data_IF_807736299510
#
_entry.id   IF_807736299510
#
_cell.length_a   1.000
_cell.length_b   1.000
_cell.length_c   1.000
_cell.angle_alpha   90.00
_cell.angle_beta   90.00
_cell.angle_gamma   90.00
#
_symmetry.space_group_name_H-M   'P 1'
#
loop_
_entity.id
_entity.type
_entity.pdbx_description
1 polymer ?
#
# COMPACT_ATOMS: atom_id res chain seq x y z
N UNK A 1 -20.32 -2.47 1.60
CA UNK A 1 -20.17 -1.28 0.67
C UNK A 1 -20.99 -0.81 -0.04
N UNK A 2 -22.49 -0.46 0.17
CA UNK A 2 -23.20 0.59 -0.13
C UNK A 2 -23.32 2.22 0.92
N UNK A 3 -23.01 1.94 1.49
CA UNK A 3 -22.54 2.91 2.80
C UNK A 3 -21.37 4.04 2.55
N UNK A 4 -20.39 3.40 2.43
CA UNK A 4 -18.90 3.43 1.95
C UNK A 4 -18.98 4.32 0.42
N UNK A 5 -19.45 3.72 -0.59
CA UNK A 5 -19.58 4.05 -1.74
C UNK A 5 -20.60 5.81 -2.04
N UNK A 6 -21.87 5.30 -0.71
CA UNK A 6 -22.39 6.50 -0.72
C UNK A 6 -21.40 8.02 -0.46
N UNK A 7 -21.00 7.27 1.12
CA UNK A 7 -19.97 8.71 1.15
C UNK A 7 -18.94 9.08 0.02
N UNK A 8 -18.62 8.60 -0.65
CA UNK A 8 -16.99 8.31 -1.57
C UNK A 8 -17.54 9.41 -2.56
N UNK A 9 -18.89 9.49 -2.76
CA UNK A 9 -19.64 10.00 -4.04
C UNK A 9 -20.26 11.42 -3.55
N UNK A 10 -20.37 11.36 -2.34
CA UNK A 10 -20.71 12.99 -1.66
C UNK A 10 -19.39 13.79 -1.48
N UNK A 11 -18.60 13.08 -0.99
CA UNK A 11 -17.11 14.12 -0.55
C UNK A 11 -16.85 14.03 -2.27
N UNK A 12 -16.42 13.13 -3.01
CA UNK A 12 -16.14 13.60 -4.44
C UNK A 12 -16.79 14.51 -4.89
N UNK A 13 -18.29 14.15 -5.36
CA UNK A 13 -18.45 15.88 -5.36
C UNK A 13 -17.95 16.97 -5.01
N UNK A 14 -17.92 17.42 -3.76
CA UNK A 14 -17.37 18.58 -3.15
C UNK A 14 -16.24 18.81 -4.04
N UNK A 15 -15.21 17.65 -3.58
CA UNK A 15 -13.72 17.68 -4.43
C UNK A 15 -13.83 18.30 -5.86
N UNK A 16 -14.60 18.05 -6.46
CA UNK A 16 -14.99 18.44 -7.93
C UNK A 16 -15.51 19.82 -7.72
N UNK A 17 -16.27 20.13 -6.93
CA UNK A 17 -17.14 21.66 -6.87
C UNK A 17 -15.71 22.70 -6.76
N UNK A 18 -15.29 22.48 -5.70
CA UNK A 18 -13.99 23.33 -5.62
C UNK A 18 -12.93 23.23 -6.21
N UNK A 19 -12.86 22.35 -7.29
CA UNK A 19 -11.87 22.60 -8.51
C UNK A 19 -10.58 22.24 -7.85
N UNK A 20 -10.66 20.83 -6.85
CA UNK A 20 -9.13 20.47 -6.84
C UNK A 20 -8.54 20.23 -7.42
N UNK A 21 -6.97 20.33 -7.41
CA UNK A 21 -5.94 19.75 -8.41
C UNK A 21 -4.90 19.20 -7.74
N UNK A 22 -4.85 18.86 -6.37
CA UNK A 22 -3.81 17.86 -5.60
C UNK A 22 -3.94 16.92 -5.90
N UNK A 23 -3.18 16.20 -4.87
CA UNK A 23 -2.51 14.89 -5.10
C UNK A 23 -4.48 13.92 -3.73
N UNK A 24 -4.89 13.26 -3.81
CA UNK A 24 -6.16 12.26 -3.11
C UNK A 24 -5.50 11.45 -2.78
N UNK A 25 -4.83 11.23 -1.50
CA UNK A 25 -4.61 10.02 -0.52
C UNK A 25 -5.86 9.62 0.28
N UNK A 26 -6.26 8.25 -0.83
CA UNK A 26 -7.35 7.08 0.07
C UNK A 26 -6.58 6.57 0.99
N UNK A 27 -7.53 6.34 2.45
CA UNK A 27 -7.35 5.70 3.26
C UNK A 27 -8.11 4.70 4.14
N UNK A 28 -9.42 4.83 3.42
CA UNK A 28 -10.61 4.06 4.26
C UNK A 28 -10.66 2.92 2.98
N UNK A 29 -11.08 1.68 4.01
CA UNK A 29 -11.57 0.36 3.25
C UNK A 29 -12.77 0.00 2.84
N UNK A 30 -12.57 -0.94 1.83
CA UNK A 30 -11.61 -1.16 1.16
C UNK A 30 -10.94 -0.47 0.07
N UNK A 31 -9.66 -0.25 0.40
CA UNK A 31 -9.08 1.11 -0.01
C UNK A 31 -8.70 1.40 -1.41
N UNK A 32 -9.15 -0.27 -2.29
CA UNK A 32 -8.84 -0.18 -3.55
C UNK A 32 -10.07 0.44 -4.24
N UNK A 33 -10.99 -0.27 -3.97
CA UNK A 33 -12.09 -0.06 -4.61
C UNK A 33 -12.21 1.58 -3.82
N UNK A 34 -11.90 1.99 -2.60
CA UNK A 34 -12.50 3.49 -2.58
C UNK A 34 -11.40 4.42 -3.49
N UNK A 35 -10.17 4.11 -3.55
CA UNK A 35 -10.07 4.66 -4.70
C UNK A 35 -9.97 4.77 -6.42
N UNK A 36 -10.24 4.24 -6.27
CA UNK A 36 -11.21 3.74 -8.15
C UNK A 36 -12.25 4.44 -7.76
N UNK A 37 -13.54 4.43 -6.90
CA UNK A 37 -14.72 5.48 -6.96
C UNK A 37 -13.87 6.87 -6.60
N UNK A 38 -12.94 7.65 -5.96
CA UNK A 38 -13.04 8.30 -5.65
C UNK A 38 -12.38 8.81 -7.43
N UNK A 39 -11.07 8.22 -8.04
CA UNK A 39 -10.54 8.77 -9.02
C UNK A 39 -11.80 9.03 -10.60
N UNK A 40 -12.90 7.98 -10.21
CA UNK A 40 -13.90 7.93 -11.09
C UNK A 40 -15.06 9.05 -10.83
N UNK A 41 -15.35 9.45 -9.67
CA UNK A 41 -16.08 10.53 -9.47
C UNK A 41 -15.58 11.77 -9.39
N UNK A 42 -14.07 12.11 -8.84
CA UNK A 42 -13.85 13.44 -9.03
C UNK A 42 -13.19 13.70 -10.33
N UNK A 43 -12.92 12.96 -11.32
CA UNK A 43 -11.88 13.08 -12.80
C UNK A 43 -11.05 13.07 -12.46
N UNK A 44 -10.26 13.05 -10.87
CA UNK A 44 -8.50 13.43 -11.16
C UNK A 44 -7.50 13.02 -12.60
N UNK A 45 -7.12 13.22 -12.93
CA UNK A 45 -5.75 11.87 -13.29
C UNK A 45 -5.22 10.91 -12.66
N UNK A 46 -5.54 9.52 -13.11
CA UNK A 46 -4.97 8.21 -12.38
C UNK A 46 -3.75 8.55 -11.52
N UNK A 47 -2.96 9.12 -12.10
CA UNK A 47 -1.97 9.41 -10.99
C UNK A 47 -1.40 10.52 -9.90
N UNK A 48 -2.83 10.66 -9.48
CA UNK A 48 -3.35 12.04 -8.66
C UNK A 48 -4.30 11.07 -7.80
N UNK A 49 -4.65 9.95 -7.59
CA UNK A 49 -5.40 9.69 -7.04
C UNK A 49 -4.87 8.09 -6.28
N UNK A 50 -4.41 7.74 -5.08
CA UNK A 50 -3.15 6.99 -4.77
C UNK A 50 -4.18 6.51 -2.84
N UNK A 51 -4.38 5.13 -2.87
CA UNK A 51 -4.51 4.48 -2.19
C UNK A 51 -3.62 4.05 -1.15
N UNK A 52 -3.54 4.22 0.27
CA UNK A 52 -2.10 3.38 0.92
C UNK A 52 -1.94 2.21 1.23
N UNK A 53 -3.23 1.40 0.37
CA UNK A 53 -2.69 -0.38 -0.02
C UNK A 53 -2.27 -0.80 0.83
N UNK A 54 -0.98 -2.11 0.59
CA UNK A 54 -0.08 -2.50 1.44
C UNK A 54 1.12 -1.62 1.71
N UNK A 55 1.30 -0.59 2.06
CA UNK A 55 2.17 0.16 2.27
C UNK A 55 2.43 -0.61 3.84
N UNK A 56 1.21 -0.68 4.34
CA UNK A 56 1.51 -0.96 6.13
C UNK A 56 1.52 -2.73 6.33
N UNK A 57 1.39 -3.46 5.32
CA UNK A 57 1.29 -4.49 5.51
C UNK A 57 2.90 -5.13 4.67
N UNK A 58 3.26 -4.36 4.25
CA UNK A 58 4.57 -4.02 3.38
C UNK A 58 5.21 -4.39 4.78
N UNK A 59 5.18 -2.92 5.26
CA UNK A 59 6.26 -2.66 6.89
C UNK A 59 5.95 -4.11 7.65
N UNK A 60 4.47 -4.54 7.90
CA UNK A 60 4.74 -6.00 8.92
C UNK A 60 5.28 -7.17 8.27
N UNK A 61 5.69 -7.18 7.03
CA UNK A 61 6.51 -8.41 6.28
C UNK A 61 8.08 -7.94 6.75
N UNK A 62 8.08 -6.84 6.26
CA UNK A 62 9.84 -6.55 7.02
C UNK A 62 10.32 -6.35 7.99
N UNK A 63 9.29 -6.25 8.90
CA UNK A 63 9.12 -6.14 10.45
C UNK A 63 9.21 -8.20 10.92
N UNK A 64 8.45 -8.91 10.05
CA UNK A 64 8.42 -10.34 10.61
C UNK A 64 9.79 -10.96 9.92
N UNK A 65 10.39 -10.04 8.63
CA UNK A 65 11.87 -10.77 8.24
C UNK A 65 12.63 -10.24 8.86
N UNK A 66 12.84 -8.88 9.55
CA UNK A 66 13.62 -7.95 10.21
C UNK A 66 14.10 -9.14 11.48
N UNK A 67 12.92 -9.83 12.53
CA UNK A 67 13.18 -9.98 13.60
C UNK A 67 13.32 -11.83 13.13
N UNK A 68 12.75 -12.85 11.81
CA UNK A 68 13.83 -13.63 11.67
C UNK A 68 15.15 -13.42 11.52
N UNK A 69 15.52 -12.74 10.82
CA UNK A 69 17.02 -13.31 10.08
C UNK A 69 17.84 -11.81 11.08
N UNK A 70 17.50 -10.93 12.03
CA UNK A 70 18.27 -10.37 12.84
C UNK A 70 18.58 -9.47 12.11
N UNK A 71 17.90 -8.39 11.50
CA UNK A 71 17.76 -7.36 11.23
C UNK A 71 17.12 -6.38 10.86
N UNK A 72 17.63 -4.80 11.14
CA UNK A 72 16.50 -3.91 11.46
C UNK A 72 15.28 -3.71 10.18
N UNK A 73 13.90 -3.77 10.01
CA UNK A 73 13.24 -3.53 9.19
C UNK A 73 13.60 -2.43 8.19
N UNK A 74 13.79 -1.93 8.60
CA UNK A 74 14.54 -0.87 7.32
C UNK A 74 15.63 -1.17 6.35
N UNK A 75 16.33 -2.00 6.62
CA UNK A 75 17.28 -2.99 5.74
C UNK A 75 17.02 -4.14 5.00
N UNK A 76 15.42 -4.55 4.73
CA UNK A 76 14.75 -5.74 4.53
C UNK A 76 14.31 -4.65 3.17
N UNK A 77 14.39 -4.73 1.86
CA UNK A 77 13.46 -4.62 1.02
C UNK A 77 12.63 -5.81 0.27
N UNK A 78 11.59 -5.39 -0.26
CA UNK A 78 10.56 -6.10 -0.86
C UNK A 78 8.79 -5.40 -0.49
N UNK A 79 7.90 -6.29 -1.38
CA UNK A 79 6.84 -5.86 -0.88
C UNK A 79 5.86 -6.58 -1.10
N UNK A 80 4.96 -6.10 -0.49
CA UNK A 80 3.59 -6.95 -0.38
C UNK A 80 2.61 -6.98 -1.50
N UNK A 81 2.01 -7.17 -2.06
CA UNK A 81 1.59 -6.81 -3.71
C UNK A 81 -0.07 -7.35 -3.61
N UNK A 82 -0.84 -6.74 -4.47
CA UNK A 82 -2.10 -7.15 -5.05
C UNK A 82 -3.46 -6.64 -4.19
N UNK A 83 -4.33 -7.09 -4.18
CA UNK A 83 -5.48 -6.24 -3.22
C UNK A 83 -5.10 -6.07 -1.36
N UNK A 84 -5.72 -4.64 -1.36
CA UNK A 84 -5.02 -5.24 0.48
C UNK A 84 -6.36 -5.58 1.40
N UNK A 85 -5.93 -6.65 1.28
CA UNK A 85 -7.15 -8.06 1.58
C UNK A 85 -6.76 -8.81 1.95
N UNK A 86 -7.25 -10.56 2.22
CA UNK A 86 -6.86 -11.82 1.98
C UNK A 86 -5.92 -12.32 0.96
N UNK A 87 -6.36 -11.72 -0.09
CA UNK A 87 -5.76 -12.00 -1.73
C UNK A 87 -4.30 -11.00 -1.76
N UNK A 88 -3.70 -10.18 -1.30
CA UNK A 88 -2.60 -9.73 -0.84
C UNK A 88 -1.33 -11.17 -0.93
N UNK A 89 -0.55 -10.93 -1.55
CA UNK A 89 1.08 -11.92 -1.38
C UNK A 89 2.66 -10.85 -1.52
N UNK A 90 3.13 -11.24 -1.03
CA UNK A 90 4.68 -11.24 -0.71
C UNK A 90 5.10 -11.37 -2.25
N UNK A 91 5.64 -10.56 -2.38
CA UNK A 91 6.90 -10.61 -3.70
C UNK A 91 7.97 -11.32 -3.37
N UNK A 92 7.92 -12.34 -3.06
CA UNK A 92 9.25 -13.00 -2.28
C UNK A 92 10.35 -13.06 -3.31
N UNK A 93 10.18 -13.18 -5.07
CA UNK A 93 11.32 -13.43 -5.85
C UNK A 93 12.27 -11.42 -5.37
N UNK A 94 11.72 -10.67 -4.89
CA UNK A 94 12.33 -9.22 -5.03
C UNK A 94 12.52 -8.65 -3.51
N UNK A 95 12.39 -9.79 -2.51
CA UNK A 95 12.46 -9.52 -1.36
C UNK A 95 14.22 -10.09 -1.19
N UNK A 96 15.03 -8.79 -0.32
CA UNK A 96 16.37 -8.87 0.03
C UNK A 96 16.76 -8.57 1.33
N UNK A 97 17.57 -9.98 1.82
CA UNK A 97 18.59 -9.53 3.83
C UNK A 97 19.51 -9.06 3.26
N UNK A 98 20.06 -9.06 4.10
CA UNK A 98 21.60 -8.49 3.67
C UNK A 98 22.17 -8.58 2.07
N UNK A 99 21.23 -7.96 1.87
CA UNK A 99 21.86 -7.65 0.08
C UNK A 99 22.28 -9.03 -0.96
N UNK A 100 21.45 -10.31 -0.45
CA UNK A 100 21.03 -11.45 -0.94
C UNK A 100 19.72 -11.67 -1.17
N UNK A 101 19.12 -12.19 -1.84
CA UNK A 101 17.44 -12.45 -2.22
C UNK A 101 17.35 -13.86 -0.94
N UNK A 102 16.31 -13.93 -0.75
CA UNK A 102 15.54 -14.41 0.37
C UNK A 102 15.65 -15.33 0.21
N UNK A 103 14.97 -16.38 -0.72
CA UNK A 103 15.15 -17.69 -1.34
C UNK A 103 16.38 -18.33 -0.99
N UNK A 104 17.78 -17.69 -1.16
CA UNK A 104 18.78 -18.22 -0.67
C UNK A 104 19.20 -18.23 0.30
N UNK A 105 18.22 -17.74 1.76
CA UNK A 105 18.42 -17.65 3.03
C UNK A 105 17.59 -18.41 3.56
N UNK A 106 16.25 -18.81 3.15
CA UNK A 106 15.56 -19.82 4.12
C UNK A 106 14.64 -20.74 2.92
N UNK A 107 13.54 -21.67 3.28
CA UNK A 107 13.00 -22.07 2.93
C UNK A 107 11.77 -21.75 1.80
N UNK A 108 10.74 -22.31 1.14
CA UNK A 108 9.46 -21.54 1.18
C UNK A 108 8.71 -22.09 2.65
N UNK A 109 8.58 -23.41 3.15
CA UNK A 109 7.88 -23.25 4.46
C UNK A 109 7.96 -22.39 5.18
N UNK A 110 9.35 -21.70 5.82
CA UNK A 110 9.74 -20.17 6.28
C UNK A 110 9.17 -19.16 5.60
N UNK A 111 9.04 -19.12 4.57
CA UNK A 111 8.40 -17.90 3.85
C UNK A 111 7.16 -17.77 4.12
N UNK A 112 6.47 -18.96 3.93
CA UNK A 112 4.83 -18.66 4.21
C UNK A 112 4.10 -18.60 5.55
N UNK A 113 5.37 -19.21 6.71
CA UNK A 113 5.19 -18.75 8.57
C UNK A 113 5.20 -17.13 8.44
N UNK A 114 6.42 -16.24 7.83
CA UNK A 114 6.48 -15.05 7.53
C UNK A 114 5.27 -14.21 7.01
N UNK A 115 4.56 -14.65 6.21
CA UNK A 115 3.25 -13.97 5.39
C UNK A 115 2.03 -14.46 6.07
N UNK A 116 2.26 -15.58 6.21
CA UNK A 116 0.88 -15.63 8.07
C UNK A 116 1.65 -14.55 8.87
N UNK A 117 2.06 -14.56 9.63
CA UNK A 117 2.80 -13.40 10.63
C UNK A 117 2.44 -12.32 10.01
N UNK A 118 2.61 -11.73 9.10
CA UNK A 118 2.51 -10.24 8.54
C UNK A 118 1.18 -10.05 8.88
N UNK A 119 0.79 -10.90 8.04
CA UNK A 119 -1.24 -10.97 7.80
C UNK A 119 -1.46 -10.88 9.26
N UNK A 120 -1.34 -11.43 10.02
CA UNK A 120 -1.96 -12.14 11.49
C UNK A 120 -2.01 -10.65 12.27
N UNK A 121 -0.90 -9.59 12.05
CA UNK A 121 -0.36 -8.39 12.92
C UNK A 121 -1.59 -7.58 12.72
N UNK A 122 -2.41 -7.74 11.28
CA UNK A 122 -3.36 -6.71 11.57
C UNK A 122 -4.83 -7.31 12.57
N UNK A 123 -5.18 -8.23 12.11
CA UNK A 123 -5.91 -9.34 12.98
C UNK A 123 -5.64 -9.00 14.49
N UNK A 124 -4.50 -9.10 14.68
CA UNK A 124 -4.07 -9.04 16.44
C UNK A 124 -4.60 -7.81 17.18
N UNK A 125 -4.16 -6.49 15.90
CA UNK A 125 -4.29 -5.45 16.52
C UNK A 125 -6.00 -5.01 16.68
N UNK A 126 -6.30 -5.46 15.76
CA UNK A 126 -8.29 -5.17 15.56
C UNK A 126 -9.15 -5.77 17.02
N UNK A 127 -8.24 -7.48 16.98
CA UNK A 127 -9.46 -8.04 17.54
C UNK A 127 -8.96 -7.39 19.37
N UNK A 128 -7.48 -6.80 19.69
CA UNK A 128 -7.27 -6.38 20.49
C UNK A 128 -7.84 -4.89 21.31
N UNK A 129 -7.93 -3.83 20.17
CA UNK A 129 -8.23 -2.30 20.02
C UNK A 129 -9.43 -2.42 19.81
N UNK A 130 -10.34 -3.28 19.01
CA UNK A 130 -11.66 -3.10 18.24
C UNK A 130 -11.80 -1.98 16.73
N UNK A 131 -10.27 -1.64 16.75
CA UNK A 131 -10.45 -0.67 15.59
C UNK A 131 -9.05 -0.97 15.35
N UNK A 132 -8.14 0.04 14.27
CA UNK A 132 -6.67 0.34 13.78
C UNK A 132 -6.67 1.52 13.02
N UNK A 133 -5.86 2.62 13.94
CA UNK A 133 -5.29 3.78 13.70
C UNK A 133 -3.85 4.04 13.66
N UNK A 134 -2.83 3.75 14.62
CA UNK A 134 -1.71 4.32 14.46
C UNK A 134 -0.47 3.64 13.32
N UNK A 135 -0.63 2.73 13.04
CA UNK A 135 -0.30 2.21 11.65
C UNK A 135 -0.33 2.53 10.36
N UNK A 136 -2.05 2.90 10.55
CA UNK A 136 -2.27 3.35 9.14
C UNK A 136 -2.05 4.91 9.20
N UNK A 137 -2.12 5.32 10.04
CA UNK A 137 -2.16 6.96 10.29
C UNK A 137 -0.25 7.16 9.26
N UNK A 138 0.99 6.37 10.40
CA UNK A 138 1.67 6.51 9.84
C UNK A 138 2.58 6.36 8.53
N UNK A 139 0.96 5.03 7.57
CA UNK A 139 1.33 4.63 6.60
C UNK A 139 1.25 5.98 5.81
N UNK A 140 -0.32 6.72 5.96
CA UNK A 140 -0.70 7.94 5.49
C UNK A 140 0.16 9.10 5.43
N UNK A 141 1.35 9.06 6.49
CA UNK A 141 1.95 10.07 6.58
C UNK A 141 3.18 9.84 5.50
N UNK A 142 3.75 8.75 5.39
CA UNK A 142 4.68 8.30 5.03
C UNK A 142 4.51 9.06 3.66
N UNK A 143 3.48 8.07 3.27
CA UNK A 143 2.97 8.36 1.47
C UNK A 143 2.96 10.11 1.47
N UNK A 144 2.47 10.69 2.22
CA UNK A 144 1.77 12.31 2.32
C UNK A 144 3.45 13.30 1.96
N UNK A 145 4.00 12.84 3.06
CA UNK A 145 5.49 12.86 2.69
C UNK A 145 6.49 13.00 1.62
N UNK A 146 6.02 11.41 1.34
CA UNK A 146 6.81 11.37 -0.61
C UNK A 146 6.20 12.44 -1.29
N UNK A 147 5.33 12.22 -1.48
CA UNK A 147 4.61 13.76 -1.79
C UNK A 147 4.96 14.99 -1.74
N UNK A 148 5.31 15.32 -0.60
CA UNK A 148 5.01 16.98 -0.38
C UNK A 148 6.45 17.35 -0.38
N UNK A 149 7.66 16.28 -0.22
CA UNK A 149 8.99 16.61 -0.36
C UNK A 149 9.50 16.16 -1.63
N UNK A 150 8.76 15.61 -2.65
CA UNK A 150 9.27 14.95 -3.96
C UNK A 150 10.23 14.37 -3.68
N UNK A 151 9.94 13.12 -2.91
CA UNK A 151 10.83 12.05 -2.63
C UNK A 151 11.31 10.88 -3.17
N UNK A 152 10.53 11.11 -4.85
CA UNK A 152 10.58 9.41 -5.58
C UNK A 152 10.84 8.25 -4.83
N UNK A 153 10.21 8.43 -4.03
CA UNK A 153 10.01 6.93 -3.08
C UNK A 153 9.68 6.02 -3.84
N UNK A 154 9.88 5.09 -3.66
CA UNK A 154 9.05 3.49 -4.13
C UNK A 154 8.46 3.00 -3.23
N UNK A 155 7.02 3.02 -3.56
CA UNK A 155 5.97 2.47 -2.39
C UNK A 155 4.91 1.49 -2.68
N UNK A 156 4.58 0.42 -2.42
CA UNK A 156 3.69 -0.29 -2.75
C UNK A 156 2.62 0.02 -2.20
N UNK A 157 1.65 1.23 -3.43
CA UNK A 157 0.32 1.95 -3.00
C UNK A 157 -0.58 1.86 -3.52
N UNK A 158 -1.78 1.72 -3.12
CA UNK A 158 -2.76 1.33 -4.42
C UNK A 158 -3.14 2.49 -5.81
N UNK A 159 -2.54 2.20 -6.50
CA UNK A 159 -2.24 2.85 -7.57
C UNK A 159 -3.68 2.45 -8.83
N UNK A 160 -3.52 3.10 -10.17
CA UNK A 160 -4.24 2.27 -11.35
C UNK A 160 -3.23 1.01 -12.34
N UNK A 161 -3.69 0.22 -12.19
CA UNK A 161 -2.71 -0.85 -12.71
C UNK A 161 -3.21 -1.28 -14.36
N UNK A 162 -2.96 -0.69 -15.16
CA UNK A 162 -3.28 -0.73 -16.53
C UNK A 162 -3.58 -2.19 -17.39
N UNK A 163 -2.80 -2.88 -16.65
CA UNK A 163 -2.72 -4.50 -17.62
C UNK A 163 -4.13 -4.75 -17.48
N UNK A 164 -4.88 -4.79 -15.52
CA UNK A 164 -6.49 -5.37 -15.42
C UNK A 164 -7.32 -4.20 -15.42
N UNK A 165 -6.48 -3.09 -15.92
CA UNK A 165 -7.90 -1.95 -15.81
C UNK A 165 -8.78 -1.80 -14.49
N UNK A 166 -7.75 -1.67 -13.30
CA UNK A 166 -7.81 -1.55 -12.03
C UNK A 166 -6.94 -1.02 -11.08
N UNK A 167 -7.61 -1.10 -10.16
CA UNK A 167 -6.56 -0.23 -8.95
C UNK A 167 -5.97 -1.64 -8.24
N UNK A 168 -5.17 -1.36 -7.76
CA UNK A 168 -4.61 -2.63 -7.17
C UNK A 168 -3.20 -2.50 -6.16
N UNK A 169 -2.38 -2.43 -4.95
CA UNK A 169 -1.02 -2.44 -4.30
C UNK A 169 -0.23 -2.64 -5.18
N UNK A 170 0.61 -2.12 -6.09
CA UNK A 170 1.87 -2.15 -7.32
C UNK A 170 2.61 -1.23 -6.55
N UNK A 171 3.99 -1.63 -6.30
CA UNK A 171 5.18 -0.60 -6.12
C UNK A 171 5.53 0.81 -7.43
N UNK A 172 5.33 1.62 -6.99
CA UNK A 172 5.29 2.96 -7.17
C UNK A 172 6.65 3.91 -6.94
N UNK A 173 7.29 4.38 -7.82
CA UNK A 173 7.62 5.80 -7.49
C UNK A 173 6.55 7.09 -7.59
N UNK A 174 6.98 7.98 -5.95
CA UNK A 174 6.04 8.56 -5.74
C UNK A 174 6.26 9.85 -5.37
N UNK A 175 6.09 10.75 -6.00
CA UNK A 175 6.64 12.00 -5.66
C UNK A 175 5.45 13.32 -5.95
N UNK A 176 6.19 14.65 -6.03
CA UNK A 176 4.85 15.51 -6.13
C UNK A 176 3.70 15.44 -6.91
N UNK A 177 4.06 14.94 -8.36
CA UNK A 177 3.11 14.82 -9.17
C UNK A 177 2.12 14.27 -8.84
N UNK A 178 2.17 13.16 -7.86
CA UNK A 178 1.58 11.67 -7.39
C UNK A 178 2.23 10.25 -7.86
N UNK A 179 2.12 9.12 -8.50
CA UNK A 179 2.66 8.31 -9.19
C UNK A 179 3.17 8.78 -10.57
N UNK A 180 4.44 8.88 -10.52
CA UNK A 180 5.45 9.49 -11.56
C UNK A 180 5.66 7.91 -12.61
N UNK A 181 6.38 6.86 -12.05
CA UNK A 181 5.77 5.91 -13.24
C UNK A 181 5.51 4.47 -11.98
N UNK A 182 5.47 3.17 -12.68
CA UNK A 182 5.19 1.77 -11.90
C UNK A 182 6.32 1.46 -12.10
N UNK A 183 7.11 0.35 -10.96
CA UNK A 183 8.38 -0.67 -11.29
C UNK A 183 8.02 -1.25 -11.98
N UNK A 184 9.21 -1.87 -12.75
CA UNK A 184 8.99 -3.52 -13.52
C UNK A 184 9.47 -3.90 -11.92
N UNK A 185 8.85 -5.49 -12.30
CA UNK A 185 9.28 -6.65 -11.56
C UNK A 185 9.58 -7.97 -12.20
N UNK A 186 10.78 -8.19 -11.67
CA UNK A 186 11.29 -9.30 -12.59
C UNK A 186 11.07 -10.57 -11.75
#
# INVERSE_FOLDING_TARGET
LPFTSKEVIEVSKKIKEVGFKGILIAITNPVDVVTSLYQHYTGLPKERVIGTGTLLDTARMKRAVGVRFGVDPRSVYGYNLGEHGNSQFTAWSQVRVKGKPISKLTSEDVLEEIATEAMRGGHTVFYGKKYTSYGIASAAIRLALAVISDAHEELPVTNYYAPLDTYLSYPALVGRSGIIEQLQLT
#
